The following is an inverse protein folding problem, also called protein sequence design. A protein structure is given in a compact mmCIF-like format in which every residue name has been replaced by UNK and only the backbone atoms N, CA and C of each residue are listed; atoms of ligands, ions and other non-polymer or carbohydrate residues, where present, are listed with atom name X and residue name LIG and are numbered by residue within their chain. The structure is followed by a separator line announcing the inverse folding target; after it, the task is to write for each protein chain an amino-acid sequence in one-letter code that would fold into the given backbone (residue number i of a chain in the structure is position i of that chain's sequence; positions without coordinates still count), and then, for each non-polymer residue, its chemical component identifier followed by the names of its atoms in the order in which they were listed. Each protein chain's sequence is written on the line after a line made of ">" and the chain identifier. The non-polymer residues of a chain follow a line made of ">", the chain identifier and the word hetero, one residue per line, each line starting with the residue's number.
data_IF_281164384022
#
_entry.id   IF_281164384022
#
_cell.length_a   1.000
_cell.length_b   1.000
_cell.length_c   1.000
_cell.angle_alpha   90.00
_cell.angle_beta   90.00
_cell.angle_gamma   90.00
#
_symmetry.space_group_name_H-M   'P 1'
#
loop_
_entity.id
_entity.type
_entity.pdbx_description
1 polymer ?
#
# COMPACT_ATOMS: atom_id res chain seq x y z
N UNK A 1 -16.19 5.30 -12.58
CA UNK A 1 -17.09 5.78 -11.84
C UNK A 1 -17.01 5.79 -10.46
N UNK A 2 -17.28 6.43 -9.29
CA UNK A 2 -17.70 5.83 -7.53
C UNK A 2 -18.90 5.42 -7.54
N UNK A 3 -18.98 4.33 -6.54
CA UNK A 3 -20.47 3.67 -6.63
C UNK A 3 -20.75 3.33 -4.71
N UNK A 4 -21.54 4.25 -4.52
CA UNK A 4 -22.15 4.02 -3.03
C UNK A 4 -22.80 2.73 -2.95
N UNK A 5 -22.36 1.80 -2.58
CA UNK A 5 -23.50 0.48 -2.28
C UNK A 5 -24.05 0.27 -0.87
N UNK A 6 -24.87 -0.14 -0.40
CA UNK A 6 -25.54 -0.39 0.65
C UNK A 6 -25.78 -1.98 0.47
N UNK A 7 -25.51 -2.56 1.74
CA UNK A 7 -25.73 -4.13 1.63
C UNK A 7 -26.88 -4.07 2.61
N UNK A 8 -28.09 -4.56 2.18
CA UNK A 8 -29.98 -5.02 2.74
C UNK A 8 -29.64 -6.08 3.02
N UNK A 9 -29.94 -6.69 4.12
CA UNK A 9 -30.64 -7.82 4.60
C UNK A 9 -31.95 -8.42 4.02
N UNK A 10 -32.52 -9.27 3.34
CA UNK A 10 -33.87 -9.68 3.46
C UNK A 10 -34.13 -11.08 4.36
N UNK A 11 -34.72 -10.39 5.34
CA UNK A 11 -34.98 -11.65 6.47
C UNK A 11 -36.12 -12.61 6.06
N UNK A 12 -36.65 -12.44 5.18
CA UNK A 12 -37.44 -13.66 4.70
C UNK A 12 -36.85 -14.14 3.64
N UNK A 13 -35.29 -14.50 2.91
CA UNK A 13 -34.70 -15.13 2.19
C UNK A 13 -33.59 -15.40 2.47
N UNK A 14 -32.87 -14.61 3.87
CA UNK A 14 -31.79 -14.90 4.47
C UNK A 14 -30.84 -14.47 3.80
N UNK A 15 -30.78 -13.39 2.54
CA UNK A 15 -29.72 -13.20 1.76
C UNK A 15 -29.64 -11.69 2.00
N UNK A 16 -28.60 -11.30 1.49
CA UNK A 16 -27.95 -10.11 1.52
C UNK A 16 -28.01 -9.87 0.14
N UNK A 17 -28.47 -8.02 -0.42
CA UNK A 17 -28.76 -7.76 -1.68
C UNK A 17 -28.11 -6.61 -1.14
N UNK A 18 -26.92 -6.10 -2.39
CA UNK A 18 -26.32 -5.30 -2.45
C UNK A 18 -26.91 -4.00 -3.96
N UNK A 19 -27.55 -3.04 -3.07
CA UNK A 19 -28.01 -1.74 -3.53
C UNK A 19 -27.39 -0.70 -3.89
N UNK A 20 -26.91 0.07 -5.12
CA UNK A 20 -26.55 1.47 -5.62
C UNK A 20 -27.32 2.16 -5.02
N UNK A 21 -27.10 3.02 -4.21
CA UNK A 21 -27.60 4.30 -3.66
C UNK A 21 -26.83 5.68 -3.67
N UNK A 22 -25.86 5.74 -4.39
CA UNK A 22 -25.30 6.64 -5.52
C UNK A 22 -24.34 6.62 -6.26
N UNK A 23 -24.23 7.15 -7.13
CA UNK A 23 -22.97 7.12 -8.17
C UNK A 23 -22.33 8.34 -8.65
N UNK A 24 -20.99 8.21 -8.84
CA UNK A 24 -20.61 10.05 -9.04
C UNK A 24 -19.31 9.50 -10.38
N UNK A 25 -19.40 9.68 -11.53
CA UNK A 25 -18.50 9.71 -12.42
C UNK A 25 -17.12 10.34 -11.90
N UNK A 26 -15.70 9.69 -12.46
CA UNK A 26 -14.62 11.09 -11.59
C UNK A 26 -14.48 12.66 -12.94
N UNK A 27 -14.00 13.40 -12.40
CA UNK A 27 -14.18 14.80 -13.43
C UNK A 27 -13.01 14.56 -14.26
N UNK A 28 -13.34 15.30 -15.58
CA UNK A 28 -12.97 15.53 -16.23
C UNK A 28 -11.19 15.50 -16.53
N UNK A 29 -10.46 14.57 -16.66
CA UNK A 29 -9.06 14.77 -16.97
C UNK A 29 -8.73 13.35 -15.62
N UNK A 30 -9.04 13.27 -14.83
CA UNK A 30 -9.03 12.88 -13.84
C UNK A 30 -9.65 11.71 -13.58
N UNK A 31 -9.34 11.02 -14.67
CA UNK A 31 -10.33 9.45 -14.67
C UNK A 31 -8.62 8.43 -14.16
N UNK A 32 -9.23 7.45 -13.41
CA UNK A 32 -8.30 6.36 -12.72
C UNK A 32 -8.45 5.03 -14.06
N UNK A 33 -7.62 5.44 -14.90
CA UNK A 33 -7.38 3.89 -16.10
C UNK A 33 -6.66 2.69 -15.44
N UNK A 34 -5.94 2.88 -14.54
CA UNK A 34 -5.51 1.61 -14.07
C UNK A 34 -6.79 0.89 -12.92
N UNK A 35 -6.47 -0.32 -12.90
CA UNK A 35 -7.23 -1.20 -12.13
C UNK A 35 -6.73 -1.04 -10.82
N UNK A 36 -5.73 -0.47 -10.67
CA UNK A 36 -5.06 -0.52 -9.02
C UNK A 36 -4.93 1.10 -8.38
N UNK A 37 -5.48 1.22 -7.96
CA UNK A 37 -5.39 2.32 -7.16
C UNK A 37 -5.56 2.46 -5.58
N UNK A 38 -4.92 3.30 -4.69
CA UNK A 38 -4.96 3.37 -3.46
C UNK A 38 -5.94 4.52 -2.42
N UNK A 39 -5.57 4.37 -2.01
CA UNK A 39 -7.04 5.15 -0.85
C UNK A 39 -6.57 5.02 0.54
N UNK A 40 -7.29 6.05 1.23
CA UNK A 40 -7.29 6.96 2.36
C UNK A 40 -8.19 7.36 3.00
N UNK A 41 -8.83 6.98 4.06
CA UNK A 41 -9.68 8.10 4.80
C UNK A 41 -9.12 9.30 5.82
N UNK A 42 -9.42 10.18 5.42
CA UNK A 42 -8.87 11.10 6.43
C UNK A 42 -10.22 11.50 7.77
N UNK A 43 -11.20 11.25 7.35
CA UNK A 43 -12.38 11.11 8.63
C UNK A 43 -13.20 10.49 7.74
N UNK A 44 -14.66 10.01 9.00
CA UNK A 44 -15.50 9.09 8.44
C UNK A 44 -16.48 9.57 7.38
N UNK A 45 -16.25 10.58 6.62
CA UNK A 45 -17.00 11.16 5.71
C UNK A 45 -15.78 11.53 4.26
N UNK A 46 -14.53 11.74 4.28
CA UNK A 46 -13.67 12.27 3.36
C UNK A 46 -13.08 10.29 3.25
N UNK A 47 -13.05 11.19 2.23
CA UNK A 47 -12.07 9.67 1.30
C UNK A 47 -10.85 10.18 -0.01
N UNK A 48 -9.75 9.95 0.15
CA UNK A 48 -8.56 10.61 -1.17
C UNK A 48 -8.69 9.16 -1.65
N UNK A 49 -8.73 9.24 -2.78
CA UNK A 49 -8.34 8.17 -3.80
C UNK A 49 -7.17 9.04 -4.89
N UNK A 50 -5.76 7.89 -4.80
CA UNK A 50 -4.69 7.89 -5.64
C UNK A 50 -4.37 7.08 -6.68
N UNK A 51 -3.90 7.11 -7.50
CA UNK A 51 -3.03 6.40 -8.77
C UNK A 51 -1.78 7.13 -9.62
N UNK A 52 -1.84 6.78 -10.07
CA UNK A 52 -0.77 7.44 -11.64
C UNK A 52 -2.18 7.01 -12.77
N UNK A 53 -1.78 8.32 -13.29
CA UNK A 53 -2.89 8.49 -14.64
C UNK A 53 -2.65 7.32 -15.75
N UNK A 54 -3.87 8.09 -16.50
CA UNK A 54 -3.43 6.56 -17.78
C UNK A 54 -2.27 6.11 -18.56
N UNK A 55 -1.61 7.21 -18.66
CA UNK A 55 -0.39 7.24 -18.99
C UNK A 55 0.92 6.67 -18.30
N UNK A 56 0.78 7.26 -16.87
CA UNK A 56 1.62 6.75 -15.79
C UNK A 56 2.47 7.71 -15.55
N UNK A 57 2.56 8.67 -16.15
CA UNK A 57 3.54 10.43 -16.13
C UNK A 57 2.84 10.84 -15.19
N UNK A 58 1.74 10.87 -14.23
CA UNK A 58 1.71 11.80 -13.40
C UNK A 58 1.06 11.09 -12.08
N UNK A 59 0.51 11.71 -11.28
CA UNK A 59 -0.16 10.92 -9.82
C UNK A 59 -0.85 11.96 -9.71
N UNK A 60 -2.39 11.40 -9.92
CA UNK A 60 -3.49 11.72 -9.54
C UNK A 60 -4.54 11.49 -8.23
N UNK A 61 -4.64 12.54 -7.78
CA UNK A 61 -6.01 12.60 -6.70
C UNK A 61 -6.84 13.06 -7.22
N UNK A 62 -8.58 12.16 -5.93
CA UNK A 62 -9.79 12.87 -6.06
C UNK A 62 -10.18 12.43 -4.35
N UNK A 63 -10.61 14.01 -3.99
CA UNK A 63 -11.44 13.79 -2.61
C UNK A 63 -12.74 13.26 -3.03
N UNK A 64 -13.41 12.88 -2.18
CA UNK A 64 -14.69 12.52 -2.06
C UNK A 64 -15.18 12.88 -0.44
N UNK A 65 -16.19 13.40 -0.72
CA UNK A 65 -17.24 13.12 0.19
C UNK A 65 -18.27 12.08 0.39
N UNK A 66 -18.32 10.94 1.39
CA UNK A 66 -18.97 9.78 0.88
C UNK A 66 -20.11 9.63 1.25
N UNK A 67 -20.94 10.74 2.29
CA UNK A 67 -22.19 10.84 2.31
C UNK A 67 -23.05 10.66 1.29
N UNK A 68 -22.83 11.74 0.25
CA UNK A 68 -23.32 12.21 -0.95
C UNK A 68 -22.30 12.17 -2.32
N UNK A 69 -21.64 11.49 -2.26
CA UNK A 69 -20.88 11.46 -3.20
C UNK A 69 -20.46 12.50 -3.98
N UNK A 70 -19.99 13.81 -3.03
CA UNK A 70 -19.84 14.77 -3.85
C UNK A 70 -18.24 14.55 -4.29
N UNK A 71 -17.98 14.90 -5.43
CA UNK A 71 -15.83 15.53 -5.08
C UNK A 71 -15.83 16.87 -4.86
N UNK A 72 -14.57 16.91 -3.58
CA UNK A 72 -14.73 17.94 -2.53
C UNK A 72 -13.17 18.69 -3.89
N UNK A 73 -12.80 17.66 -4.42
CA UNK A 73 -11.57 18.45 -5.54
C UNK A 73 -10.78 17.50 -6.00
N UNK A 74 -9.91 18.06 -7.37
CA UNK A 74 -9.64 16.73 -8.25
C UNK A 74 -8.31 17.29 -8.36
N UNK A 75 -7.20 16.54 -8.75
CA UNK A 75 -5.62 17.53 -9.24
C UNK A 75 -4.70 16.33 -9.46
N UNK A 76 -3.71 16.80 -9.56
CA UNK A 76 -2.04 16.13 -9.98
C UNK A 76 -1.05 16.64 -8.85
N UNK A 77 -0.54 15.77 -8.59
CA UNK A 77 0.58 15.78 -7.46
C UNK A 77 2.05 16.26 -8.59
N UNK A 78 1.98 17.74 -9.05
CA UNK A 78 3.26 18.39 -9.90
C UNK A 78 4.40 17.82 -9.07
N UNK A 79 4.55 18.16 -8.24
CA UNK A 79 5.76 18.54 -7.14
C UNK A 79 6.32 16.79 -7.30
N UNK A 80 5.71 15.70 -7.45
CA UNK A 80 6.16 14.24 -7.77
C UNK A 80 6.45 14.06 -9.17
N UNK A 81 7.85 14.07 -9.59
CA UNK A 81 8.29 13.74 -11.03
C UNK A 81 8.70 12.55 -11.31
N UNK A 82 9.17 12.40 -12.59
CA UNK A 82 9.77 10.51 -12.74
C UNK A 82 10.76 11.22 -12.78
N UNK A 83 11.63 9.85 -12.12
CA UNK A 83 13.15 9.98 -11.92
C UNK A 83 14.18 9.47 -13.07
N UNK A 84 14.97 10.46 -13.06
CA UNK A 84 15.74 10.49 -14.80
C UNK A 84 15.63 9.07 -15.29
N UNK A 85 15.96 8.93 -16.19
CA UNK A 85 15.76 7.57 -17.03
C UNK A 85 14.75 6.55 -16.94
N UNK A 86 13.56 7.07 -15.78
CA UNK A 86 12.30 6.33 -16.08
C UNK A 86 11.04 7.10 -16.46
N UNK A 87 10.40 6.27 -17.47
CA UNK A 87 9.22 6.86 -18.18
C UNK A 87 7.73 6.61 -17.68
N UNK A 88 7.33 5.66 -16.43
CA UNK A 88 6.56 5.82 -15.89
C UNK A 88 6.08 5.61 -14.53
N UNK A 89 4.97 5.66 -13.45
CA UNK A 89 4.78 5.38 -12.74
C UNK A 89 4.56 4.38 -12.19
N UNK A 90 4.70 3.39 -10.57
CA UNK A 90 3.80 2.21 -10.80
C UNK A 90 2.55 2.76 -10.18
N UNK A 91 1.38 1.63 -10.99
CA UNK A 91 0.19 2.30 -10.41
C UNK A 91 -0.10 1.27 -9.29
N UNK A 92 0.83 0.71 -8.36
CA UNK A 92 0.68 -0.23 -7.28
C UNK A 92 1.22 1.10 -6.04
N UNK A 93 0.77 2.24 -6.05
CA UNK A 93 1.10 3.04 -4.85
C UNK A 93 0.24 2.49 -4.08
N UNK A 94 1.06 3.52 -2.60
CA UNK A 94 -0.11 2.24 -1.13
C UNK A 94 -0.28 3.93 -1.07
N UNK A 95 -1.42 4.63 -0.27
CA UNK A 95 -1.67 5.80 0.56
C UNK A 95 -2.22 5.46 1.64
N UNK A 96 -1.06 5.56 2.47
CA UNK A 96 -2.10 6.14 3.96
C UNK A 96 -2.18 7.11 4.59
N UNK A 97 -2.66 7.16 6.01
CA UNK A 97 -3.20 8.88 6.05
C UNK A 97 -2.84 8.27 8.09
N UNK A 98 -1.94 9.25 8.69
CA UNK A 98 -1.32 9.71 10.24
C UNK A 98 -2.59 10.35 10.34
N UNK A 99 -3.14 10.04 11.47
CA UNK A 99 -4.26 10.77 12.64
C UNK A 99 -3.40 11.44 13.31
N UNK A 100 -2.65 11.50 13.46
CA UNK A 100 -1.90 12.56 15.07
C UNK A 100 -1.39 13.43 14.46
N UNK A 101 -0.34 13.41 13.14
CA UNK A 101 -0.10 15.01 12.37
C UNK A 101 -0.54 15.41 11.21
N UNK A 102 -1.44 14.46 10.77
CA UNK A 102 -2.34 14.83 10.12
C UNK A 102 -1.65 15.01 8.68
N UNK A 103 -1.04 13.82 8.48
CA UNK A 103 -0.03 13.48 7.48
C UNK A 103 -0.65 12.52 6.26
N UNK A 104 -0.75 12.21 5.03
CA UNK A 104 -0.95 11.58 4.12
C UNK A 104 0.77 11.12 3.89
N UNK A 105 0.76 9.71 3.78
CA UNK A 105 2.08 9.42 3.40
C UNK A 105 1.60 8.02 2.17
N UNK A 106 2.24 8.36 0.86
CA UNK A 106 2.31 7.63 -0.38
C UNK A 106 3.46 7.41 -0.59
N UNK A 107 3.92 5.76 -0.78
CA UNK A 107 4.82 4.94 -1.62
C UNK A 107 4.21 4.66 -2.69
N UNK A 108 5.45 5.30 -3.33
CA UNK A 108 5.76 4.50 -5.02
C UNK A 108 6.61 4.11 -5.18
N UNK A 109 6.83 3.46 -6.57
CA UNK A 109 8.84 3.67 -7.23
C UNK A 109 7.67 3.84 -8.88
N UNK A 110 8.84 3.87 -9.73
CA UNK A 110 8.99 4.70 -10.82
C UNK A 110 9.84 2.91 -11.88
N UNK A 111 9.75 2.71 -13.17
CA UNK A 111 9.42 1.92 -14.04
C UNK A 111 10.57 3.07 -15.33
N UNK A 112 10.77 2.31 -16.06
CA UNK A 112 11.40 2.60 -17.21
C UNK A 112 11.07 2.44 -18.81
N UNK A 113 9.84 1.56 -18.55
CA UNK A 113 8.95 1.63 -19.31
C UNK A 113 7.56 0.64 -18.72
N UNK A 114 6.57 0.37 -19.91
CA UNK A 114 5.12 -0.03 -18.89
C UNK A 114 4.97 -1.17 -18.77
N UNK A 115 6.20 -2.17 -19.80
CA UNK A 115 5.96 -3.78 -19.47
C UNK A 115 7.46 -3.89 -19.56
N UNK A 116 7.87 -5.04 -18.65
CA UNK A 116 8.89 -4.94 -18.46
C UNK A 116 10.27 -4.26 -17.93
N UNK A 117 9.83 -2.79 -17.57
CA UNK A 117 10.99 -1.99 -17.39
C UNK A 117 11.46 -2.16 -15.84
N UNK A 118 12.61 -1.65 -15.90
CA UNK A 118 13.63 -1.75 -14.72
C UNK A 118 12.87 -0.84 -13.65
N UNK A 119 12.46 -1.29 -12.38
CA UNK A 119 12.04 -0.46 -11.50
C UNK A 119 13.44 0.85 -11.06
N UNK A 120 12.84 2.15 -10.29
CA UNK A 120 14.05 2.22 -9.20
C UNK A 120 14.55 1.67 -8.33
N UNK A 121 15.54 2.13 -7.94
CA UNK A 121 16.45 0.99 -6.98
C UNK A 121 15.89 1.25 -5.77
N UNK A 122 15.09 1.88 -4.96
CA UNK A 122 14.01 1.97 -4.07
C UNK A 122 12.86 3.01 -4.27
N UNK A 123 11.84 2.39 -3.65
CA UNK A 123 11.14 3.36 -3.61
C UNK A 123 10.86 4.71 -2.88
N UNK A 124 9.79 5.26 -3.39
CA UNK A 124 9.87 6.67 -2.75
C UNK A 124 8.83 6.72 -1.71
N UNK A 125 9.14 7.51 -0.61
CA UNK A 125 7.44 8.44 0.29
C UNK A 125 7.96 9.66 -0.18
N UNK A 126 6.19 10.13 -0.14
CA UNK A 126 5.92 11.45 -0.48
C UNK A 126 5.15 11.42 0.77
N UNK A 127 5.43 12.63 1.49
CA UNK A 127 4.63 13.51 2.27
C UNK A 127 3.50 14.01 2.18
N UNK A 128 2.02 14.30 2.12
CA UNK A 128 1.42 15.27 1.43
C UNK A 128 -0.04 16.05 2.58
N UNK A 129 -0.09 16.89 2.29
CA UNK A 129 -0.70 17.87 3.42
C UNK A 129 -2.02 17.34 2.74
N UNK A 130 -3.23 16.97 3.46
CA UNK A 130 -4.62 16.10 3.09
C UNK A 130 -5.50 17.59 3.01
N UNK A 131 -4.65 19.04 3.61
CA UNK A 131 -5.85 20.14 3.22
C UNK A 131 -5.57 20.53 1.91
N UNK A 132 -4.43 20.88 1.31
CA UNK A 132 -4.34 21.58 0.29
C UNK A 132 -3.39 20.70 -0.84
N UNK A 133 -3.16 19.39 -0.49
CA UNK A 133 -2.81 18.20 -1.50
C UNK A 133 -1.70 18.79 -1.65
N UNK A 134 -0.72 19.74 -1.35
CA UNK A 134 0.51 20.05 -1.38
C UNK A 134 1.71 18.72 -0.82
N UNK A 135 3.04 18.07 -1.57
CA UNK A 135 3.66 17.75 -1.02
C UNK A 135 4.74 18.41 -0.17
N UNK A 136 5.08 17.80 0.90
CA UNK A 136 5.68 18.37 1.94
C UNK A 136 7.14 17.78 2.11
N UNK A 137 7.74 16.55 1.63
CA UNK A 137 8.80 15.89 0.97
C UNK A 137 8.75 14.51 0.58
N UNK A 138 9.65 14.80 -0.32
CA UNK A 138 9.40 13.29 -1.70
C UNK A 138 11.02 12.87 -1.47
N UNK A 139 11.07 11.63 -0.94
CA UNK A 139 12.92 10.90 -0.85
C UNK A 139 12.46 9.64 -1.03
N UNK A 140 13.26 9.04 -1.82
CA UNK A 140 14.03 7.67 -1.46
C UNK A 140 14.10 7.06 -0.62
N UNK A 141 13.35 5.79 -0.11
CA UNK A 141 14.02 5.31 0.93
C UNK A 141 15.11 4.74 0.64
N UNK A 142 16.52 4.29 1.75
CA UNK A 142 17.39 3.33 1.49
C UNK A 142 17.44 2.36 2.39
N UNK A 143 16.63 2.00 2.32
CA UNK A 143 16.60 0.60 3.25
C UNK A 143 15.86 -0.75 2.34
N UNK A 144 15.05 -0.49 1.41
CA UNK A 144 14.42 -1.66 0.94
C UNK A 144 13.82 -1.21 -0.74
N UNK A 145 13.98 -2.11 -1.75
CA UNK A 145 13.97 -1.73 -2.70
C UNK A 145 12.24 -1.49 -3.14
N UNK A 146 11.15 -2.74 -2.94
CA UNK A 146 9.89 -2.32 -3.29
C UNK A 146 9.07 -2.26 -2.28
N UNK A 147 7.58 -1.82 -2.01
CA UNK A 147 6.94 -2.42 -1.25
C UNK A 147 6.01 -3.59 -1.84
N UNK A 148 5.41 -4.28 -0.39
CA UNK A 148 4.53 -5.32 -0.64
C UNK A 148 3.60 -4.88 -1.53
N UNK A 149 2.75 -6.08 -1.72
CA UNK A 149 1.00 -5.40 -2.42
C UNK A 149 1.72 -5.11 -3.63
N UNK A 150 2.97 -4.63 -4.71
CA UNK A 150 3.19 -4.63 -6.12
C UNK A 150 2.97 -5.42 -7.28
N UNK A 151 3.02 -6.77 -6.60
CA UNK A 151 2.49 -7.98 -7.18
C UNK A 151 0.98 -8.78 -6.93
N UNK A 152 0.57 -8.26 -5.69
CA UNK A 152 -1.12 -8.40 -5.07
C UNK A 152 -1.88 -7.41 -5.43
N UNK A 153 -2.01 -6.83 -6.01
CA UNK A 153 -3.17 -5.29 -6.34
C UNK A 153 -4.31 -4.78 -5.18
N UNK A 154 -4.81 -6.42 -5.07
CA UNK A 154 -6.00 -5.96 -4.05
C UNK A 154 -5.06 -5.94 -2.50
N UNK A 155 -4.61 -6.31 -2.26
CA UNK A 155 -3.86 -5.96 -0.68
C UNK A 155 -2.78 -4.90 -0.50
N UNK A 156 -3.26 -4.13 -1.74
CA UNK A 156 -1.88 -2.82 -1.16
C UNK A 156 -2.41 -2.05 0.01
N UNK A 157 -3.83 -2.24 0.35
CA UNK A 157 -4.17 -1.16 1.53
C UNK A 157 -4.13 -1.92 2.75
N UNK A 158 -3.82 -3.62 3.05
CA UNK A 158 -3.43 -4.16 3.98
C UNK A 158 -1.92 -4.43 4.27
N UNK A 159 -0.82 -3.18 3.03
CA UNK A 159 0.69 -3.69 3.39
C UNK A 159 1.22 -2.84 4.28
N UNK A 160 -0.01 -1.66 5.27
CA UNK A 160 0.67 -0.56 5.54
C UNK A 160 0.10 -0.77 7.06
N UNK A 161 0.33 -0.36 8.63
CA UNK A 161 -0.56 -0.53 9.44
C UNK A 161 -0.15 0.38 10.45
N UNK A 162 -0.74 0.84 11.49
CA UNK A 162 -0.33 1.52 13.14
C UNK A 162 -0.50 0.80 14.13
N UNK A 163 0.55 1.29 15.15
CA UNK A 163 0.61 0.47 16.40
C UNK A 163 -0.22 1.69 17.30
N UNK A 164 -0.42 1.28 18.26
CA UNK A 164 -1.05 2.10 19.70
C UNK A 164 -0.39 3.47 19.72
N UNK A 165 0.76 3.53 19.10
CA UNK A 165 1.78 4.78 19.61
C UNK A 165 1.42 5.59 18.18
N UNK A 166 0.72 5.64 17.20
CA UNK A 166 0.72 5.71 16.04
C UNK A 166 2.11 6.18 15.13
N UNK A 167 3.09 4.69 15.32
CA UNK A 167 4.10 4.62 14.54
C UNK A 167 3.47 3.82 13.26
N UNK A 168 3.84 4.18 12.03
CA UNK A 168 3.29 3.57 10.75
C UNK A 168 4.39 2.65 10.34
N UNK A 169 3.87 1.30 9.95
CA UNK A 169 4.45 -0.02 9.96
C UNK A 169 4.75 -0.31 8.36
N UNK A 170 5.41 -0.48 7.77
CA UNK A 170 5.22 -0.59 6.08
C UNK A 170 6.15 -2.33 5.63
N UNK A 171 5.02 -3.24 5.06
CA UNK A 171 5.31 -4.15 4.52
C UNK A 171 6.34 -4.09 2.91
N UNK A 172 7.76 -4.31 3.17
CA UNK A 172 8.29 -4.05 2.04
C UNK A 172 9.21 -5.74 2.10
N UNK A 173 10.22 -5.34 0.81
CA UNK A 173 11.12 -6.40 0.40
C UNK A 173 12.89 -6.05 -0.40
N UNK A 174 13.25 -6.23 -0.55
CA UNK A 174 14.24 -6.95 -1.55
C UNK A 174 15.03 -7.78 -2.21
N UNK A 175 15.05 -8.37 -2.96
CA UNK A 175 15.72 -9.24 -3.79
C UNK A 175 17.32 -9.23 -2.90
N UNK A 176 17.34 -10.55 -2.71
CA UNK A 176 18.93 -11.24 -2.48
C UNK A 176 19.76 -11.16 -3.40
N UNK A 177 21.47 -11.44 -3.70
CA UNK A 177 21.96 -11.53 -4.68
C UNK A 177 21.74 -12.66 -5.89
N UNK A 178 21.08 -13.64 -5.09
CA UNK A 178 19.92 -14.96 -5.94
C UNK A 178 19.19 -14.26 -6.52
N UNK A 179 18.11 -13.45 -6.09
CA UNK A 179 16.92 -12.83 -6.95
C UNK A 179 16.02 -13.70 -6.05
N UNK A 180 16.36 -13.92 -4.42
CA UNK A 180 15.39 -14.58 -3.70
C UNK A 180 14.76 -13.23 -3.10
N UNK A 181 13.23 -12.87 -3.07
CA UNK A 181 12.52 -11.69 -1.98
C UNK A 181 12.75 -11.60 -0.67
N UNK A 182 13.59 -11.07 -0.37
CA UNK A 182 13.49 -11.11 1.07
C UNK A 182 12.62 -9.24 1.97
N UNK A 183 12.06 -10.41 2.69
CA UNK A 183 10.95 -9.40 3.37
C UNK A 183 11.43 -8.20 4.79
N UNK A 184 10.72 -7.16 4.44
CA UNK A 184 11.44 -6.22 5.72
C UNK A 184 10.16 -5.32 6.16
N UNK A 185 10.07 -5.20 7.34
CA UNK A 185 9.14 -4.28 8.14
C UNK A 185 9.89 -2.99 8.56
N UNK A 186 9.62 -2.11 7.67
CA UNK A 186 9.76 -0.99 7.89
C UNK A 186 9.01 0.31 8.88
N UNK A 187 9.90 1.10 9.68
CA UNK A 187 9.02 2.10 10.56
C UNK A 187 9.11 2.83 10.18
N UNK A 188 8.27 4.03 10.46
CA UNK A 188 8.57 5.42 10.65
C UNK A 188 7.36 6.24 11.87
N UNK A 189 8.12 6.60 12.77
CA UNK A 189 8.14 6.97 14.22
C UNK A 189 7.05 7.99 14.17
N UNK A 190 5.99 7.90 15.26
CA UNK A 190 5.00 9.10 15.31
C UNK A 190 6.22 10.56 15.08
N UNK A 191 5.41 11.09 14.40
CA UNK A 191 5.98 12.96 14.37
C UNK A 191 7.41 13.00 13.55
N UNK A 192 7.88 11.81 12.69
CA UNK A 192 9.06 11.53 11.72
C UNK A 192 8.21 11.63 10.53
N UNK A 193 9.05 11.79 9.68
CA UNK A 193 8.47 11.69 8.12
C UNK A 193 9.21 10.51 6.97
N UNK A 194 10.32 9.99 7.82
CA UNK A 194 11.47 9.32 7.29
C UNK A 194 11.23 7.71 7.77
N UNK A 195 11.76 6.81 7.25
CA UNK A 195 11.96 5.37 7.80
C UNK A 195 12.99 5.32 9.18
N UNK A 196 12.95 4.60 10.13
CA UNK A 196 13.81 4.71 11.53
C UNK A 196 14.81 4.22 11.04
N UNK A 197 15.96 4.13 10.66
CA UNK A 197 17.50 3.37 9.87
C UNK A 197 18.01 2.38 11.11
N UNK A 198 17.62 2.60 12.42
CA UNK A 198 17.55 1.39 13.60
C UNK A 198 17.27 0.86 13.69
N UNK A 199 15.52 0.65 12.63
CA UNK A 199 14.93 -0.32 13.43
C UNK A 199 14.91 -1.51 12.46
N UNK A 200 15.15 -3.02 13.00
CA UNK A 200 15.46 -3.82 12.54
C UNK A 200 14.37 -4.98 12.15
N UNK A 201 12.80 -4.50 11.65
CA UNK A 201 11.49 -5.05 11.27
C UNK A 201 11.60 -6.64 11.26
N UNK A 202 11.24 -7.58 11.20
CA UNK A 202 11.07 -8.87 10.62
C UNK A 202 13.00 -9.52 10.31
N UNK A 203 13.84 -9.40 11.13
CA UNK A 203 15.76 -9.56 10.95
C UNK A 203 15.65 -10.79 9.70
N UNK A 204 15.32 -11.58 10.01
CA UNK A 204 15.02 -12.87 9.49
C UNK A 204 14.86 -13.43 7.84
N UNK A 205 13.78 -12.39 7.63
CA UNK A 205 13.82 -12.11 5.96
C UNK A 205 13.69 -13.43 5.10
N UNK A 206 12.63 -14.39 6.38
CA UNK A 206 12.43 -15.81 5.34
C UNK A 206 11.20 -15.87 4.24
N UNK A 207 11.46 -14.66 3.16
CA UNK A 207 10.49 -14.50 2.26
C UNK A 207 9.63 -12.71 2.50
N UNK A 208 8.79 -13.28 1.74
CA UNK A 208 8.22 -11.45 1.41
C UNK A 208 7.11 -11.45 2.31
N UNK A 209 7.09 -10.34 2.94
CA UNK A 209 5.60 -10.24 3.73
C UNK A 209 4.29 -9.53 3.03
N UNK A 210 3.62 -9.92 2.67
CA UNK A 210 2.27 -9.50 2.05
C UNK A 210 1.29 -8.61 2.36
N UNK A 211 0.57 -9.30 4.05
CA UNK A 211 -0.27 -7.85 4.42
C UNK A 211 0.42 -8.10 6.12
N UNK A 212 -0.33 -7.07 6.44
CA UNK A 212 -0.28 -6.70 7.97
C UNK A 212 -1.22 -6.26 8.56
N UNK A 213 -1.52 -7.01 9.90
CA UNK A 213 -2.17 -6.01 10.62
C UNK A 213 -2.08 -6.35 12.21
N UNK A 214 -2.38 -5.27 13.02
CA UNK A 214 -2.03 -4.98 14.19
C UNK A 214 -2.55 -5.58 15.23
N UNK A 215 -2.18 -6.15 16.11
CA UNK A 215 -2.89 -7.09 17.16
C UNK A 215 -3.27 -6.77 18.54
N UNK A 216 -2.36 -5.41 18.53
CA UNK A 216 -2.28 -4.87 20.08
C UNK A 216 -1.15 -5.29 21.19
N UNK A 217 -0.60 -4.67 21.91
CA UNK A 217 0.24 -4.78 22.82
C UNK A 217 1.57 -4.80 21.75
N UNK A 218 1.83 -4.24 21.02
CA UNK A 218 3.65 -4.21 20.54
C UNK A 218 2.92 -5.49 19.44
N UNK A 219 1.80 -5.70 19.04
CA UNK A 219 2.13 -7.11 17.98
C UNK A 219 1.51 -7.32 16.42
N UNK A 220 2.12 -7.41 16.08
CA UNK A 220 1.50 -7.64 14.31
C UNK A 220 1.20 -8.90 14.08
N UNK A 221 0.23 -9.26 13.44
CA UNK A 221 -0.05 -10.33 12.50
C UNK A 221 0.36 -10.08 10.87
N UNK A 222 1.34 -10.92 10.98
CA UNK A 222 1.85 -10.67 8.69
C UNK A 222 1.33 -11.74 8.31
N UNK A 223 0.92 -12.15 7.06
CA UNK A 223 0.95 -13.27 5.88
C UNK A 223 2.29 -12.69 5.48
N UNK A 224 2.63 -13.64 5.40
CA UNK A 224 4.05 -14.26 4.74
C UNK A 224 4.55 -15.02 3.23
N UNK A 225 5.54 -15.02 2.51
CA UNK A 225 5.21 -16.00 1.63
C UNK A 225 6.45 -16.41 1.50
N UNK A 226 7.07 -18.03 2.08
CA UNK A 226 8.26 -18.58 2.18
C UNK A 226 8.39 -18.94 0.87
N UNK A 227 9.47 -18.76 -0.03
CA UNK A 227 10.44 -18.79 -1.10
C UNK A 227 10.52 -20.12 -1.52
N UNK A 228 11.58 -20.68 -0.27
CA UNK A 228 11.62 -21.99 -0.11
C UNK A 228 10.73 -23.46 -0.14
N UNK A 229 9.48 -22.72 0.09
CA UNK A 229 8.37 -24.19 -0.31
C UNK A 229 8.19 -23.57 -2.05
N UNK A 230 8.96 -22.81 -2.82
CA UNK A 230 8.40 -22.43 -4.03
C UNK A 230 9.15 -23.93 -4.59
N UNK A 231 8.25 -24.64 -5.70
CA UNK A 231 9.10 -25.22 -7.01
C UNK A 231 10.40 -25.08 -7.78
N UNK A 232 11.44 -25.55 -7.32
CA UNK A 232 12.84 -24.59 -7.98
C UNK A 232 12.90 -24.55 -9.62
N UNK A 233 11.54 -24.57 -10.36
CA UNK A 233 11.54 -24.83 -11.78
C UNK A 233 10.84 -22.95 -12.10
N UNK A 234 10.77 -21.95 -11.01
CA UNK A 234 10.00 -20.56 -11.11
C UNK A 234 8.91 -20.50 -11.54
N UNK A 235 8.05 -21.81 -11.75
CA UNK A 235 6.55 -21.32 -11.83
C UNK A 235 6.08 -21.23 -10.42
N UNK A 236 5.70 -19.87 -10.31
CA UNK A 236 5.00 -19.67 -9.20
C UNK A 236 3.21 -20.18 -9.49
N UNK A 237 3.07 -21.54 -8.77
CA UNK A 237 1.84 -22.08 -8.73
C UNK A 237 1.02 -21.30 -7.18
N UNK A 238 -0.15 -20.66 -7.76
CA UNK A 238 -1.17 -20.47 -6.33
C UNK A 238 -0.93 -20.99 -6.32
N UNK A 239 -0.93 -22.43 -6.21
CA UNK A 239 -1.25 -23.94 -5.43
C UNK A 239 -0.03 -23.99 -4.33
N UNK A 240 1.14 -23.65 -4.63
CA UNK A 240 2.04 -23.67 -3.51
C UNK A 240 1.93 -23.27 -2.58
N UNK A 241 1.86 -24.41 -1.52
CA UNK A 241 1.71 -24.06 0.01
C UNK A 241 2.89 -23.53 0.94
N UNK A 242 3.68 -22.47 0.00
CA UNK A 242 4.48 -21.36 0.18
C UNK A 242 3.98 -20.30 1.19
N UNK A 243 2.90 -19.79 1.58
CA UNK A 243 2.12 -18.83 2.72
C UNK A 243 1.98 -19.59 3.63
N UNK A 244 2.21 -19.05 5.06
CA UNK A 244 2.16 -18.79 6.41
C UNK A 244 1.82 -17.90 6.94
N UNK A 245 1.08 -18.20 8.23
CA UNK A 245 0.66 -16.27 8.94
C UNK A 245 1.76 -16.74 9.91
N UNK A 246 2.58 -15.28 10.25
CA UNK A 246 3.98 -14.90 11.64
C UNK A 246 3.46 -14.04 12.47
N UNK A 247 3.48 -14.22 13.42
CA UNK A 247 3.38 -12.90 14.41
C UNK A 247 4.43 -12.18 14.85
N UNK A 248 4.75 -10.77 14.59
CA UNK A 248 6.22 -9.88 14.47
C UNK A 248 5.94 -9.17 16.11
N UNK A 249 6.58 -9.41 16.74
CA UNK A 249 6.75 -8.63 18.23
C UNK A 249 7.59 -6.95 17.54
N UNK A 250 6.61 -6.12 17.71
CA UNK A 250 7.22 -4.88 16.75
C UNK A 250 8.04 -4.33 17.72
N UNK A 251 8.87 -4.50 19.13
CA UNK A 251 9.73 -4.25 19.52
C UNK A 251 11.31 -3.96 18.84
N UNK A 252 11.12 -5.50 18.65
CA UNK A 252 12.58 -6.25 18.40
C UNK A 252 12.65 -7.09 17.13
N UNK A 253 11.36 -7.12 16.20
CA UNK A 253 10.91 -7.92 14.91
C UNK A 253 10.72 -9.61 15.01
N UNK A 254 11.14 -9.67 16.59
CA UNK A 254 11.45 -11.38 16.73
C UNK A 254 9.67 -11.99 16.26
N UNK A 255 9.83 -13.21 15.34
CA UNK A 255 8.55 -14.08 15.21
C UNK A 255 8.40 -15.08 15.88
N UNK A 256 7.07 -15.31 15.51
CA UNK A 256 6.73 -16.83 15.67
C UNK A 256 5.35 -17.10 15.00
N UNK A 257 6.38 -18.18 14.16
CA UNK A 257 5.39 -18.85 13.19
C UNK A 257 3.81 -19.69 13.90
N UNK A 258 2.87 -18.99 13.16
CA UNK A 258 1.06 -19.72 14.10
C UNK A 258 0.99 -20.59 13.27
N UNK A 259 1.30 -20.95 11.95
CA UNK A 259 0.98 -22.13 11.26
C UNK A 259 1.03 -21.82 9.57
N UNK A 260 0.55 -23.20 8.70
CA UNK A 260 0.64 -23.46 7.24
C UNK A 260 -0.09 -22.37 6.96
N UNK A 261 -0.47 -22.07 6.13
CA UNK A 261 -1.76 -21.81 5.31
C UNK A 261 -2.28 -22.79 3.92
N UNK A 262 -3.18 -23.30 4.16
CA UNK A 262 -3.41 -24.26 3.08
C UNK A 262 -3.66 -23.87 1.86
#
# INVERSE_FOLDING_TARGET
>A
RFVKLEVNYNPTTGKNALNVVAQRPFDEGYTFKARSYTHAWLDDNTLIIMAANGDADKIIWTKLKTDDMTILGSGTLDEITLPEGHKVFTTSGILTYRQSDKKLYYFYFAKTSKRNGKATPYFYTAVINPTTMKVESNQPNNIAEQMSGSAYGELMQNCVMYDESDNLYLATFSPDANGKEIGHLLRIKKGETQFDASYEGYPNGDGKLLTLQYLGNGKALAYARDDAGDPADGTLNISSYCHYYTIINLADGSVSVTGEVP
#
